data_IF_495675066796
#
_entry.id   IF_495675066796
#
_cell.length_a   1.000
_cell.length_b   1.000
_cell.length_c   1.000
_cell.angle_alpha   90.00
_cell.angle_beta   90.00
_cell.angle_gamma   90.00
#
_symmetry.space_group_name_H-M   'P 1'
#
loop_
_entity.id
_entity.type
_entity.pdbx_description
1 polymer ?
#
# COMPACT_ATOMS: atom_id res chain seq x y z
N UNK A 1 -10.59 36.94 -11.59
CA UNK A 1 -10.16 35.33 -11.37
C UNK A 1 -11.33 34.05 -10.96
N UNK A 2 -11.96 33.59 -11.59
CA UNK A 2 -13.16 32.53 -10.86
C UNK A 2 -12.56 31.38 -10.06
N UNK A 3 -13.29 31.36 -9.05
CA UNK A 3 -11.78 29.74 -8.34
C UNK A 3 -12.59 28.70 -9.21
N UNK A 4 -11.00 28.09 -9.47
CA UNK A 4 -11.45 26.21 -9.92
C UNK A 4 -12.28 25.12 -9.31
N UNK A 5 -13.09 25.24 -9.89
CA UNK A 5 -14.14 23.91 -9.45
C UNK A 5 -12.71 22.74 -8.70
N UNK A 6 -13.28 22.44 -7.67
CA UNK A 6 -12.51 21.32 -6.88
C UNK A 6 -13.17 19.93 -7.71
N UNK A 7 -12.37 19.15 -8.30
CA UNK A 7 -13.01 17.89 -8.91
C UNK A 7 -13.87 17.21 -7.94
N UNK A 8 -15.14 17.43 -8.42
CA UNK A 8 -16.39 16.12 -7.13
C UNK A 8 -15.52 15.11 -6.97
N UNK A 9 -15.43 14.15 -6.41
CA UNK A 9 -14.96 13.69 -5.58
C UNK A 9 -16.60 12.48 -6.05
N UNK A 10 -17.09 11.92 -6.71
CA UNK A 10 -18.01 10.66 -6.56
C UNK A 10 -17.73 9.76 -6.18
N UNK A 11 -18.56 9.25 -4.98
CA UNK A 11 -18.68 8.17 -4.08
C UNK A 11 -19.43 7.28 -4.92
N UNK A 12 -18.50 6.09 -5.64
CA UNK A 12 -19.70 5.27 -6.36
C UNK A 12 -20.68 4.78 -5.74
N UNK A 13 -21.82 4.95 -6.48
CA UNK A 13 -23.25 4.60 -6.09
C UNK A 13 -23.41 3.14 -6.01
N UNK A 14 -22.65 2.56 -6.98
CA UNK A 14 -22.40 1.25 -7.45
C UNK A 14 -22.89 0.00 -5.91
N UNK A 15 -24.04 -0.16 -5.75
CA UNK A 15 -23.45 -1.48 -4.53
C UNK A 15 -22.57 -2.66 -5.00
N UNK A 16 -22.21 -3.06 -3.90
CA UNK A 16 -20.92 -4.22 -3.76
C UNK A 16 -21.94 -5.34 -4.92
N UNK A 17 -23.43 -5.42 -4.38
CA UNK A 17 -24.18 -6.65 -4.87
C UNK A 17 -24.30 -6.61 -6.68
N UNK A 18 -23.92 -5.83 -7.35
CA UNK A 18 -23.21 -5.60 -8.77
C UNK A 18 -22.38 -6.31 -9.37
N UNK A 19 -21.29 -6.91 -8.32
CA UNK A 19 -19.90 -7.16 -8.54
C UNK A 19 -20.27 -8.84 -8.49
N UNK A 20 -21.11 -9.26 -7.59
CA UNK A 20 -21.47 -10.60 -7.39
C UNK A 20 -22.04 -11.27 -8.25
N UNK A 21 -22.97 -11.01 -9.01
CA UNK A 21 -23.36 -11.73 -10.40
C UNK A 21 -22.72 -11.56 -11.76
N UNK A 22 -21.00 -11.46 -11.76
CA UNK A 22 -20.25 -11.07 -13.09
C UNK A 22 -19.28 -12.47 -12.46
N UNK A 23 -18.90 -13.28 -13.17
CA UNK A 23 -17.83 -14.29 -13.21
C UNK A 23 -16.53 -13.45 -12.53
N UNK A 24 -15.36 -14.23 -11.71
CA UNK A 24 -14.46 -13.52 -11.52
C UNK A 24 -13.34 -13.29 -12.47
N UNK A 25 -12.71 -12.73 -13.26
CA UNK A 25 -12.00 -12.32 -14.22
C UNK A 25 -10.41 -12.42 -13.66
N UNK A 26 -9.55 -12.48 -14.23
CA UNK A 26 -8.18 -12.43 -14.12
C UNK A 26 -7.62 -11.46 -12.79
N UNK A 27 -6.86 -11.75 -12.51
CA UNK A 27 -5.85 -10.71 -11.49
C UNK A 27 -6.33 -9.39 -11.61
N UNK A 28 -5.63 -8.92 -13.01
CA UNK A 28 -5.66 -7.77 -13.72
C UNK A 28 -7.12 -7.24 -13.84
N UNK A 29 -7.81 -7.72 -14.42
CA UNK A 29 -9.08 -7.51 -14.61
C UNK A 29 -10.22 -7.09 -13.30
N UNK A 30 -9.85 -7.74 -11.83
CA UNK A 30 -10.47 -7.30 -10.79
C UNK A 30 -9.58 -6.67 -10.01
N UNK A 31 -8.50 -6.18 -10.23
CA UNK A 31 -7.65 -4.93 -9.82
C UNK A 31 -8.56 -3.79 -10.75
N UNK A 32 -8.89 -3.75 -12.04
CA UNK A 32 -9.31 -2.57 -12.56
C UNK A 32 -10.37 -2.20 -12.09
N UNK A 33 -11.31 -3.49 -11.98
CA UNK A 33 -12.81 -3.15 -11.71
C UNK A 33 -12.40 -2.64 -10.20
N UNK A 34 -11.99 -3.17 -9.15
CA UNK A 34 -11.63 -2.49 -7.88
C UNK A 34 -10.80 -0.72 -7.73
N UNK A 35 -10.31 -0.56 -8.94
CA UNK A 35 -9.47 0.94 -9.17
C UNK A 35 -10.67 1.29 -9.28
N UNK A 36 -11.18 1.06 -10.36
CA UNK A 36 -12.70 2.26 -10.94
C UNK A 36 -13.80 2.57 -9.91
N UNK A 37 -14.39 1.21 -8.98
CA UNK A 37 -14.98 1.31 -7.77
C UNK A 37 -14.73 2.17 -7.05
N UNK A 38 -13.62 2.18 -6.52
CA UNK A 38 -13.13 3.33 -5.54
C UNK A 38 -11.89 4.42 -5.84
N UNK A 39 -12.42 4.76 -7.11
CA UNK A 39 -11.81 5.82 -7.82
C UNK A 39 -10.12 6.09 -7.67
N UNK A 40 -9.39 4.57 -7.75
CA UNK A 40 -7.97 4.76 -7.67
C UNK A 40 -7.05 4.71 -9.02
N UNK A 41 -6.06 4.98 -8.86
CA UNK A 41 -4.62 5.06 -9.86
C UNK A 41 -4.78 3.17 -10.35
N UNK A 42 -5.25 2.79 -11.22
CA UNK A 42 -5.31 1.50 -11.60
C UNK A 42 -3.68 1.22 -12.10
N UNK A 43 -2.81 2.26 -12.62
CA UNK A 43 -1.29 1.56 -12.97
C UNK A 43 -0.51 1.52 -11.18
N UNK A 44 -1.08 2.57 -10.39
CA UNK A 44 -0.80 2.48 -9.22
C UNK A 44 -1.17 1.24 -8.20
N UNK A 45 -2.53 0.51 -8.76
CA UNK A 45 -3.04 -0.51 -7.84
C UNK A 45 -2.10 -2.35 -8.92
N UNK A 46 -1.73 -1.82 -10.00
CA UNK A 46 -1.23 -2.56 -10.78
C UNK A 46 0.49 -2.83 -10.12
N UNK A 47 1.32 -1.68 -9.65
CA UNK A 47 2.38 -1.78 -9.47
C UNK A 47 3.07 -2.51 -7.86
N UNK A 48 1.59 -2.10 -7.35
CA UNK A 48 1.64 -2.67 -5.82
C UNK A 48 1.04 -4.31 -6.10
N UNK A 49 0.22 -4.56 -6.58
CA UNK A 49 -0.04 -6.17 -6.71
C UNK A 49 1.14 -6.97 -7.13
N UNK A 50 1.96 -6.20 -8.21
CA UNK A 50 2.91 -6.89 -9.37
C UNK A 50 4.20 -6.64 -7.65
N UNK A 51 4.54 -5.64 -7.26
CA UNK A 51 5.41 -5.84 -5.59
C UNK A 51 4.38 -6.99 -4.90
N UNK A 52 3.27 -6.88 -4.51
CA UNK A 52 3.37 -7.45 -3.41
C UNK A 52 3.33 -9.43 -4.11
N UNK A 53 2.95 -9.91 -4.89
CA UNK A 53 2.40 -10.92 -5.40
C UNK A 53 2.95 -11.55 -7.05
N UNK A 54 2.77 -10.29 -7.67
CA UNK A 54 3.62 -10.90 -9.07
C UNK A 54 2.26 -11.10 -9.93
N UNK A 55 0.92 -10.63 -9.79
CA UNK A 55 -0.89 -11.01 -9.56
C UNK A 55 -1.04 -12.23 -9.16
N UNK A 56 -0.26 -13.04 -8.28
CA UNK A 56 -0.67 -14.40 -7.74
C UNK A 56 -1.66 -14.30 -6.61
N UNK A 57 -3.30 -14.60 -7.12
CA UNK A 57 -3.96 -14.24 -5.54
C UNK A 57 -3.92 -15.77 -4.62
N UNK A 58 -2.98 -16.64 -4.76
CA UNK A 58 -2.55 -17.55 -3.91
C UNK A 58 -1.07 -17.02 -3.05
N UNK A 59 -0.51 -15.84 -3.30
CA UNK A 59 0.62 -15.80 -3.01
C UNK A 59 0.73 -15.64 -1.10
N UNK A 60 1.72 -16.09 -0.91
CA UNK A 60 1.85 -16.01 0.88
C UNK A 60 3.01 -15.67 1.40
N UNK A 61 3.33 -15.06 2.33
CA UNK A 61 4.46 -14.38 2.83
C UNK A 61 4.29 -13.98 4.26
N UNK A 62 4.62 -15.00 5.05
CA UNK A 62 4.00 -15.19 6.62
C UNK A 62 2.85 -15.14 6.80
N UNK A 63 1.80 -14.01 7.64
CA UNK A 63 0.25 -13.90 7.16
C UNK A 63 -0.36 -12.91 6.69
N UNK A 64 0.71 -12.31 5.84
CA UNK A 64 0.07 -11.92 4.39
C UNK A 64 -0.18 -12.58 3.20
N UNK A 65 -1.36 -12.71 2.51
CA UNK A 65 -2.19 -13.21 1.94
C UNK A 65 -2.81 -12.36 0.99
N UNK A 66 -2.70 -13.15 -0.77
CA UNK A 66 -3.32 -12.84 -2.12
C UNK A 66 -2.37 -11.69 -2.56
N UNK A 67 -3.66 -11.51 -3.43
CA UNK A 67 -3.14 -10.21 -4.54
C UNK A 67 -1.76 -8.78 -4.06
N UNK A 68 -2.96 -8.48 -2.54
CA UNK A 68 -2.00 -7.79 -2.02
C UNK A 68 -1.33 -7.81 -1.00
N UNK A 69 -1.27 -8.85 -0.68
CA UNK A 69 -0.50 -9.40 0.53
C UNK A 69 -1.27 -8.76 2.00
N UNK A 70 -2.54 -8.63 2.33
CA UNK A 70 -2.99 -8.45 3.03
C UNK A 70 -3.10 -9.69 4.37
N UNK A 71 -3.19 -9.01 5.54
CA UNK A 71 -3.47 -9.97 6.81
C UNK A 71 -4.97 -10.14 7.02
N UNK A 72 -4.75 -11.02 7.61
CA UNK A 72 -6.48 -11.42 8.16
C UNK A 72 -7.02 -10.85 8.68
N UNK A 73 -6.66 -9.20 9.30
CA UNK A 73 -7.33 -8.61 10.40
C UNK A 73 -7.70 -7.48 9.38
N UNK A 74 -6.47 -7.07 8.44
CA UNK A 74 -7.11 -6.42 7.33
C UNK A 74 -8.08 -6.60 6.29
N UNK A 75 -8.26 -7.95 5.89
CA UNK A 75 -9.44 -8.37 4.86
C UNK A 75 -10.29 -8.42 5.80
N UNK A 76 -10.67 -8.60 7.41
CA UNK A 76 -11.74 -8.99 8.24
C UNK A 76 -12.29 -7.00 8.42
N UNK A 77 -11.04 -6.43 8.11
CA UNK A 77 -11.40 -4.53 8.52
C UNK A 77 -12.17 -4.37 7.11
N UNK A 78 -11.58 -4.19 6.19
CA UNK A 78 -11.63 -3.69 4.63
C UNK A 78 -12.29 -4.34 3.64
N UNK A 79 -12.48 -6.12 3.81
CA UNK A 79 -12.73 -6.83 2.84
C UNK A 79 -13.88 -7.98 3.55
N UNK A 80 -14.91 -8.74 2.89
CA UNK A 80 -15.56 -9.69 2.55
C UNK A 80 -15.08 -11.15 1.48
N UNK A 81 -15.58 -11.77 1.88
CA UNK A 81 -15.61 -13.33 1.32
C UNK A 81 -13.98 -13.95 1.69
N UNK A 82 -13.42 -14.25 0.63
CA UNK A 82 -12.32 -14.76 0.13
C UNK A 82 -11.04 -14.01 -0.09
N UNK A 83 -10.25 -14.60 0.75
CA UNK A 83 -9.03 -13.20 1.03
C UNK A 83 -8.10 -13.95 -0.06
N UNK A 84 -7.99 -15.53 -0.99
CA UNK A 84 -7.21 -16.16 -1.54
C UNK A 84 -8.33 -15.74 -2.89
N UNK A 85 -9.41 -15.02 -3.13
CA UNK A 85 -10.05 -14.75 -4.02
C UNK A 85 -9.14 -13.18 -4.87
N UNK A 86 -9.28 -13.61 -6.46
CA UNK A 86 -8.70 -11.82 -6.32
C UNK A 86 -9.80 -10.74 -6.36
N UNK A 87 -10.66 -10.70 -6.83
CA UNK A 87 -11.66 -10.09 -6.81
C UNK A 87 -11.85 -9.03 -5.27
N UNK A 88 -12.13 -10.32 -4.57
CA UNK A 88 -12.53 -9.71 -2.91
C UNK A 88 -10.74 -9.49 -2.27
N UNK A 89 -10.13 -9.85 -2.47
CA UNK A 89 -8.56 -8.63 -2.09
C UNK A 89 -8.20 -8.10 -2.81
N UNK A 90 -8.74 -7.64 -3.92
CA UNK A 90 -8.36 -6.63 -4.73
C UNK A 90 -9.55 -5.37 -4.19
N UNK A 91 -10.85 -5.76 -3.81
CA UNK A 91 -12.00 -4.83 -3.48
C UNK A 91 -11.44 -4.51 -1.62
N UNK A 92 -10.94 -5.10 -0.93
CA UNK A 92 -10.73 -4.63 0.45
C UNK A 92 -9.00 -4.04 0.35
N UNK A 93 -8.39 -4.31 -0.72
CA UNK A 93 -6.95 -3.62 -0.92
C UNK A 93 -7.33 -1.95 -1.35
N UNK A 94 -8.33 -2.14 -2.36
CA UNK A 94 -8.79 -0.63 -2.92
C UNK A 94 -9.58 0.10 -2.01
N UNK A 95 -10.18 -0.38 -0.73
CA UNK A 95 -10.91 0.29 -0.08
C UNK A 95 -9.58 0.97 1.26
N UNK A 96 -8.75 0.04 1.80
CA UNK A 96 -7.86 0.18 2.63
C UNK A 96 -7.09 1.18 1.87
N UNK A 97 -6.36 1.71 0.30
CA UNK A 97 -6.15 2.74 -0.13
C UNK A 97 -7.18 4.47 0.03
N UNK A 98 -8.58 3.60 -0.38
CA UNK A 98 -9.22 5.17 -0.58
C UNK A 98 -9.39 5.68 0.87
N UNK A 99 -9.34 4.47 2.35
CA UNK A 99 -9.45 5.11 3.04
C UNK A 99 -8.07 5.93 3.48
N UNK A 100 -7.05 5.32 3.65
CA UNK A 100 -5.61 5.66 3.47
C UNK A 100 -5.69 7.35 2.95
N UNK A 101 -5.74 7.40 1.28
CA UNK A 101 -5.65 8.60 1.23
C UNK A 101 -6.44 9.48 1.94
N UNK A 102 -7.58 9.30 2.00
CA UNK A 102 -8.91 10.05 2.58
C UNK A 102 -8.26 10.85 3.85
N UNK A 103 -7.88 9.63 4.55
CA UNK A 103 -6.77 10.32 6.24
C UNK A 103 -5.79 10.46 6.13
N UNK A 104 -5.50 10.19 5.30
CA UNK A 104 -3.83 11.11 5.04
C UNK A 104 -4.14 12.86 4.29
N UNK A 105 -5.52 13.44 3.50
CA UNK A 105 -5.67 14.01 2.99
C UNK A 105 -6.57 15.39 4.14
N UNK A 106 -7.01 14.48 5.11
CA UNK A 106 -7.42 15.29 6.30
C UNK A 106 -6.48 15.76 7.50
N UNK A 107 -5.40 14.98 7.75
CA UNK A 107 -4.24 14.86 8.30
C UNK A 107 -3.52 16.14 7.99
N UNK A 108 -3.71 16.15 6.59
CA UNK A 108 -1.98 16.73 6.16
C UNK A 108 -2.76 18.36 5.12
N UNK A 109 -3.87 18.25 4.68
CA UNK A 109 -4.27 19.09 4.03
C UNK A 109 -3.64 18.74 2.64
N UNK A 110 -3.22 17.63 2.15
CA UNK A 110 -2.24 17.58 1.24
C UNK A 110 -2.94 16.04 0.19
N UNK A 111 -2.83 16.41 -0.86
CA UNK A 111 -3.32 14.94 -1.60
C UNK A 111 -2.20 13.60 -1.40
N UNK A 112 -2.44 12.09 -1.29
CA UNK A 112 -1.56 11.58 -0.75
C UNK A 112 -0.74 11.17 -2.28
N UNK A 113 0.36 11.38 -2.67
CA UNK A 113 1.13 10.74 -3.40
C UNK A 113 1.09 9.26 -3.45
N UNK A 114 1.17 8.63 -5.05
CA UNK A 114 1.49 6.74 -4.78
C UNK A 114 2.19 6.43 -4.01
N UNK A 115 3.43 7.13 -3.74
CA UNK A 115 4.57 6.82 -3.01
C UNK A 115 3.84 6.52 -1.48
N UNK A 116 3.35 8.00 -0.86
CA UNK A 116 2.96 8.09 0.67
C UNK A 116 1.47 6.67 0.59
N UNK A 117 0.67 6.84 -0.11
CA UNK A 117 -0.02 5.50 -0.21
C UNK A 117 0.62 4.58 0.16
N UNK A 118 1.22 4.01 -0.70
CA UNK A 118 2.83 2.49 -0.54
C UNK A 118 3.16 2.30 1.29
N UNK A 119 3.73 3.28 1.23
CA UNK A 119 4.61 3.88 2.51
C UNK A 119 3.48 3.30 3.84
N UNK A 120 2.31 4.21 3.36
CA UNK A 120 1.05 3.51 4.81
C UNK A 120 0.94 2.41 4.50
N UNK A 121 0.79 1.91 2.97
CA UNK A 121 0.62 0.20 3.12
C UNK A 121 1.34 -0.92 3.82
N UNK A 122 2.89 -0.42 3.49
CA UNK A 122 3.82 -1.04 4.32
C UNK A 122 4.02 -0.97 5.92
N UNK A 123 4.01 0.16 6.12
CA UNK A 123 4.64 0.75 7.82
C UNK A 123 3.35 0.80 8.48
N UNK A 124 2.16 0.90 7.86
CA UNK A 124 0.56 1.28 8.97
C UNK A 124 0.92 3.00 8.77
N UNK A 125 -0.27 3.83 8.96
CA UNK A 125 -0.45 5.36 9.45
C UNK A 125 0.87 5.65 9.69
N UNK A 126 0.61 5.38 11.25
CA UNK A 126 1.48 5.99 12.28
C UNK A 126 3.24 5.69 11.99
N UNK A 127 3.76 4.70 11.04
CA UNK A 127 5.09 4.16 10.77
C UNK A 127 5.73 4.76 9.49
N UNK A 128 4.45 5.17 8.81
CA UNK A 128 4.61 6.22 7.62
C UNK A 128 4.76 7.57 8.40
N UNK A 129 4.42 8.15 9.12
CA UNK A 129 3.98 9.13 9.33
C UNK A 129 5.75 9.42 10.35
N UNK A 130 5.86 8.42 11.42
CA UNK A 130 7.25 8.42 11.73
C UNK A 130 8.69 8.48 11.51
N UNK A 131 8.71 7.67 10.01
CA UNK A 131 9.35 7.87 9.32
C UNK A 131 9.72 9.42 8.04
N UNK A 132 8.32 9.31 7.55
CA UNK A 132 8.53 11.02 7.19
C UNK A 132 9.12 12.05 7.62
N UNK A 133 8.50 12.02 9.31
CA UNK A 133 8.80 13.30 9.92
C UNK A 133 9.97 13.24 10.27
N UNK A 134 10.93 11.87 10.36
CA UNK A 134 12.22 11.81 11.51
C UNK A 134 12.88 11.12 10.87
N UNK A 135 13.79 12.00 9.39
CA UNK A 135 13.98 11.32 8.20
C UNK A 135 15.58 10.70 8.37
N UNK A 136 16.30 11.27 9.43
CA UNK A 136 17.58 10.97 9.53
C UNK A 136 17.88 10.37 11.25
N UNK A 137 16.49 9.66 11.57
CA UNK A 137 16.43 8.80 12.81
C UNK A 137 16.29 7.67 12.14
N UNK A 138 17.31 6.17 12.92
CA UNK A 138 16.91 5.17 12.61
C UNK A 138 15.95 4.08 12.29
N UNK A 139 15.61 3.67 11.05
CA UNK A 139 14.59 3.45 10.51
C UNK A 139 13.79 2.36 11.91
N UNK A 140 14.40 1.20 12.51
CA UNK A 140 13.85 0.67 13.53
C UNK A 140 13.42 1.93 14.83
N UNK A 141 14.06 2.58 14.96
CA UNK A 141 13.51 3.50 16.33
C UNK A 141 12.09 4.28 15.77
N UNK A 142 12.35 4.59 14.57
CA UNK A 142 11.12 5.38 14.33
C UNK A 142 9.80 4.54 14.05
N UNK A 143 10.18 3.12 13.76
CA UNK A 143 9.05 2.07 13.46
C UNK A 143 8.90 1.42 15.38
N UNK A 144 9.83 1.58 16.43
CA UNK A 144 9.87 1.67 17.65
C UNK A 144 9.17 2.81 18.44
N UNK A 145 9.10 3.79 17.60
CA UNK A 145 7.84 5.25 18.27
C UNK A 145 6.55 4.96 17.88
N UNK A 146 6.14 4.17 17.08
CA UNK A 146 4.49 3.86 17.14
C UNK A 146 4.33 3.11 18.30
N UNK A 147 2.83 3.27 18.40
CA UNK A 147 2.08 2.46 18.88
C UNK A 147 2.40 0.75 19.03
N UNK A 148 1.90 0.33 18.01
CA UNK A 148 2.27 -1.47 17.66
C UNK A 148 3.82 -1.84 18.69
N UNK A 149 5.02 -0.90 17.69
CA UNK A 149 6.28 -0.94 18.06
C UNK A 149 6.42 -1.12 19.73
N UNK A 150 6.33 0.10 20.03
CA UNK A 150 5.86 0.18 21.55
C UNK A 150 5.61 -1.02 22.57
N UNK A 151 4.43 -1.45 21.85
CA UNK A 151 4.29 -2.70 22.50
C UNK A 151 4.70 -4.35 22.02
N UNK A 152 5.69 -4.10 20.90
CA UNK A 152 6.25 -5.20 20.74
C UNK A 152 7.56 -5.35 20.36
N UNK A 153 8.28 -4.15 20.96
CA UNK A 153 9.61 -4.24 21.42
C UNK A 153 10.70 -3.99 20.30
N UNK A 154 11.87 -3.83 20.76
CA UNK A 154 12.89 -3.68 20.06
C UNK A 154 13.05 -4.61 19.03
N UNK A 155 13.27 -6.00 19.84
CA UNK A 155 13.44 -7.15 18.36
C UNK A 155 12.64 -6.90 17.47
N UNK A 156 11.43 -6.69 17.58
CA UNK A 156 10.05 -6.80 16.44
C UNK A 156 10.23 -5.66 15.76
N UNK A 157 10.72 -4.28 15.71
CA UNK A 157 10.82 -3.31 14.98
C UNK A 157 12.46 -3.34 14.50
N UNK A 158 13.18 -4.05 14.91
CA UNK A 158 14.90 -4.31 13.59
C UNK A 158 13.77 -5.01 13.18
N UNK A 159 13.06 -6.72 13.07
CA UNK A 159 12.71 -7.38 11.83
C UNK A 159 11.83 -6.66 11.70
N UNK A 160 11.38 -6.06 11.82
CA UNK A 160 9.99 -5.71 11.03
C UNK A 160 10.52 -4.79 9.73
N UNK A 161 11.33 -3.68 10.09
CA UNK A 161 12.62 -2.92 9.11
C UNK A 161 13.07 -3.56 8.37
N UNK A 162 14.22 -4.19 9.09
CA UNK A 162 15.18 -5.70 8.08
C UNK A 162 14.55 -6.00 7.37
N UNK A 163 13.44 -7.20 8.03
CA UNK A 163 12.61 -8.19 7.33
C UNK A 163 12.20 -7.37 5.63
N UNK A 164 11.74 -6.31 5.76
CA UNK A 164 11.26 -5.41 4.51
C UNK A 164 12.46 -4.53 3.76
N UNK A 165 13.97 -4.85 4.19
CA UNK A 165 14.16 -4.02 3.37
C UNK A 165 15.24 -4.95 2.47
N UNK A 166 15.81 -3.95 0.85
CA UNK A 166 15.99 -5.18 -0.20
C UNK A 166 17.29 -5.02 0.07
N UNK A 167 17.52 -6.18 -0.78
CA UNK A 167 18.82 -6.76 -0.63
C UNK A 167 19.67 -6.15 -0.46
N UNK A 168 20.18 -5.16 -2.17
CA UNK A 168 20.66 -4.35 -2.27
C UNK A 168 20.80 -2.67 -1.12
N UNK A 169 19.99 -2.44 -0.33
CA UNK A 169 19.98 -1.85 -0.03
C UNK A 169 20.69 -2.04 1.76
N UNK A 170 20.50 -3.74 1.65
CA UNK A 170 21.23 -4.33 3.13
C UNK A 170 22.67 -4.43 2.78
N UNK A 171 23.19 -4.82 1.63
CA UNK A 171 24.55 -4.79 1.13
C UNK A 171 25.54 -3.41 1.63
N UNK A 172 24.44 -2.07 1.20
CA UNK A 172 24.73 -0.98 1.61
C UNK A 172 25.27 -0.18 2.56
N UNK A 173 24.01 -0.73 3.76
CA UNK A 173 24.13 0.09 5.19
C UNK A 173 24.30 -1.07 5.81
N UNK A 174 24.28 -2.16 5.93
CA UNK A 174 25.04 -3.64 6.76
C UNK A 174 24.72 -3.87 7.80
N UNK A 175 23.88 -3.31 8.25
CA UNK A 175 22.76 -3.31 9.75
C UNK A 175 21.86 -2.56 10.21
N UNK A 176 20.57 -3.19 10.11
CA UNK A 176 19.27 -2.89 10.47
C UNK A 176 19.60 -1.06 11.33
N UNK A 177 20.96 -1.02 12.62
CA UNK A 177 21.42 0.07 13.12
C UNK A 177 21.91 1.12 12.70
N UNK A 178 21.97 1.17 11.38
CA UNK A 178 22.80 2.29 10.46
C UNK A 178 22.03 2.95 9.80
N UNK A 179 21.05 1.90 9.11
CA UNK A 179 19.76 2.46 7.95
C UNK A 179 18.46 3.65 8.71
N UNK A 180 18.60 4.35 7.76
CA UNK A 180 18.05 5.57 8.46
C UNK A 180 16.59 5.39 8.02
N UNK A 181 15.69 6.32 8.14
CA UNK A 181 14.13 6.08 7.99
C UNK A 181 13.97 6.71 6.91
N UNK A 182 14.52 7.91 6.23
CA UNK A 182 14.80 8.13 4.42
C UNK A 182 15.56 7.47 3.99
N UNK A 183 16.37 6.99 3.59
CA UNK A 183 16.96 5.99 3.52
C UNK A 183 15.34 4.05 3.08
N UNK A 184 15.04 3.98 4.01
CA UNK A 184 13.95 3.23 3.78
C UNK A 184 13.05 3.90 3.30
N UNK A 185 12.56 5.00 3.25
CA UNK A 185 11.25 5.47 2.62
C UNK A 185 11.86 5.54 0.94
N UNK A 186 12.92 6.31 0.94
CA UNK A 186 13.92 6.06 -0.43
C UNK A 186 13.27 5.25 -1.16
N UNK A 187 13.98 4.33 -0.62
CA UNK A 187 13.80 2.49 -1.08
C UNK A 187 12.15 1.90 -1.66
N UNK A 188 11.12 2.29 -1.28
CA UNK A 188 10.09 1.68 -1.15
C UNK A 188 9.16 3.28 -2.37
N UNK A 189 9.72 4.48 -1.84
CA UNK A 189 9.32 5.06 -3.24
C UNK A 189 10.15 4.74 -4.69
N UNK A 190 11.11 4.83 -4.65
CA UNK A 190 11.88 3.78 -6.01
C UNK A 190 10.88 2.82 -6.50
N UNK A 191 10.88 1.70 -5.60
CA UNK A 191 10.33 0.79 -5.64
C UNK A 191 9.16 0.78 -6.52
N UNK A 192 8.02 1.56 -5.96
CA UNK A 192 6.82 1.81 -6.58
C UNK A 192 6.52 2.79 -8.03
N UNK A 193 7.37 3.47 -8.00
CA UNK A 193 7.72 4.56 -9.61
C UNK A 193 7.89 3.57 -10.42
N UNK A 194 9.10 2.35 -9.85
CA UNK A 194 9.50 2.06 -11.12
C UNK A 194 8.54 1.10 -11.41
N UNK A 195 7.83 0.38 -11.18
CA UNK A 195 6.37 -0.05 -11.44
C UNK A 195 5.28 0.77 -12.15
N UNK A 196 5.07 1.88 -11.31
CA UNK A 196 4.18 2.49 -11.97
C UNK A 196 4.22 3.01 -13.31
N UNK A 197 5.70 3.32 -13.59
CA UNK A 197 6.57 4.38 -15.10
C UNK A 197 6.01 3.13 -15.82
N UNK A 198 6.21 1.94 -15.52
CA UNK A 198 6.05 0.60 -16.52
C UNK A 198 4.88 0.75 -16.84
N UNK A 199 3.43 0.27 -16.07
CA UNK A 199 2.59 0.62 -16.50
C UNK A 199 1.80 1.47 -16.86
N UNK A 200 2.00 3.02 -16.90
CA UNK A 200 1.91 4.51 -17.29
C UNK A 200 2.11 4.39 -18.77
N UNK A 201 3.20 4.01 -19.06
CA UNK A 201 4.10 4.28 -20.51
C UNK A 201 2.97 2.69 -21.27
N UNK A 202 2.84 1.48 -20.82
CA UNK A 202 2.05 0.56 -21.35
C UNK A 202 0.86 0.76 -21.87
N UNK A 203 0.31 1.67 -21.39
CA UNK A 203 -0.84 2.22 -21.65
C UNK A 203 -1.37 3.36 -22.70
N UNK A 204 0.32 3.83 -23.02
CA UNK A 204 -0.12 4.86 -24.28
C UNK A 204 0.04 4.44 -25.23
N UNK A 205 0.12 2.87 -25.75
CA UNK A 205 0.90 2.12 -26.71
C UNK A 205 -0.41 1.44 -27.47
#
# INVERSE_FOLDING_TARGET
MRPSKAPKYHYPTGSPRSLKDVPVGTPVEEIKRASDAFGLDFNFMQAVAKIESDFDPKQRTGSYVGLFQLSNNEFAKYGSGDILNARDNAIAAAYKFATAAILFELNTHKKATISDLYLIHQQGTQGAEEHVNHPDSIAWKSMCATDEGKQKGEKWCKRAIWGNTLPEIKHVWKTVDNLTSGAFVKMWQQRVDRYYTRYSETATN
#
